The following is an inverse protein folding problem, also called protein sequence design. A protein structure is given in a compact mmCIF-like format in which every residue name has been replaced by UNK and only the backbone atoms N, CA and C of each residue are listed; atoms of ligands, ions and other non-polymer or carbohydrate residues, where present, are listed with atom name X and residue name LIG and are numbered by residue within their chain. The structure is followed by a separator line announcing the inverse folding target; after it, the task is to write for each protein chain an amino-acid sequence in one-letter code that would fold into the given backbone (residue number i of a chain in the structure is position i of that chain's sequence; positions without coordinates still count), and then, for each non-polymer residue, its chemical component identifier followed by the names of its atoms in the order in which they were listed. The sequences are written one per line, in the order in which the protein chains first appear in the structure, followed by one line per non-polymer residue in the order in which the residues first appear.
data_IF_282568168593
#
_entry.id   IF_282568168593
#
_cell.length_a   1.000
_cell.length_b   1.000
_cell.length_c   1.000
_cell.angle_alpha   90.00
_cell.angle_beta   90.00
_cell.angle_gamma   90.00
#
_symmetry.space_group_name_H-M   'P 1'
#
loop_
_entity.id
_entity.type
_entity.pdbx_description
1 polymer ?
#
# COMPACT_ATOMS: atom_id res chain seq x y z
N UNK A 1 12.89 0.31 51.32
CA UNK A 1 11.65 -0.45 51.08
C UNK A 1 11.70 -0.27 49.83
N UNK A 2 12.28 -0.85 48.71
CA UNK A 2 12.53 -1.10 47.55
C UNK A 2 10.73 -1.57 46.98
N UNK A 3 10.71 -0.94 45.71
CA UNK A 3 9.55 -1.21 45.04
C UNK A 3 10.02 -0.42 43.91
N UNK A 4 10.83 -1.52 42.84
CA UNK A 4 11.25 -1.22 41.63
C UNK A 4 9.89 -1.70 40.49
N UNK A 5 9.15 -0.54 40.42
CA UNK A 5 8.41 -0.57 39.08
C UNK A 5 9.30 -0.42 37.95
N UNK A 6 9.80 -1.69 37.57
CA UNK A 6 10.24 -1.90 35.81
C UNK A 6 8.72 -1.77 35.32
N UNK A 7 8.74 -0.89 34.71
CA UNK A 7 7.47 -0.34 33.46
C UNK A 7 8.44 -1.17 32.47
N UNK A 8 7.49 -2.34 32.36
CA UNK A 8 8.15 -3.10 31.10
C UNK A 8 7.96 -2.11 29.88
N UNK A 9 8.78 -1.77 29.06
CA UNK A 9 8.91 -1.32 27.54
C UNK A 9 8.35 -2.07 26.56
N UNK A 10 7.12 -1.68 26.53
CA UNK A 10 7.07 -2.30 24.70
C UNK A 10 6.93 -3.51 25.12
N UNK A 11 5.84 -3.91 24.91
CA UNK A 11 4.82 -5.29 24.20
C UNK A 11 4.46 -4.38 22.67
N UNK A 12 5.45 -4.73 22.03
CA UNK A 12 5.45 -4.39 20.20
C UNK A 12 4.35 -5.73 20.46
N UNK A 13 3.19 -5.52 19.43
CA UNK A 13 2.10 -6.50 19.82
C UNK A 13 2.10 -7.76 18.59
N UNK A 14 3.10 -8.67 19.56
CA UNK A 14 2.97 -9.63 18.34
C UNK A 14 2.15 -10.22 17.49
N UNK A 15 0.79 -9.69 17.98
CA UNK A 15 -0.19 -10.14 16.93
C UNK A 15 -0.58 -9.59 15.78
N UNK A 16 0.13 -8.28 15.26
CA UNK A 16 0.02 -7.27 14.42
C UNK A 16 1.33 -7.75 13.46
N UNK A 17 2.43 -8.33 14.36
CA UNK A 17 3.49 -8.93 13.20
C UNK A 17 3.17 -10.11 12.53
N UNK A 18 2.52 -10.94 12.97
CA UNK A 18 1.90 -12.09 12.64
C UNK A 18 1.40 -11.87 11.71
N UNK A 19 -0.23 -11.20 12.27
CA UNK A 19 -0.69 -10.80 11.02
C UNK A 19 -0.28 -9.74 9.79
N UNK A 20 0.83 -9.30 9.42
CA UNK A 20 1.32 -8.39 8.68
C UNK A 20 2.51 -9.67 7.89
N UNK A 21 2.79 -10.41 8.64
CA UNK A 21 3.50 -11.57 7.83
C UNK A 21 2.53 -12.73 7.16
N UNK A 22 1.29 -13.07 7.85
CA UNK A 22 0.54 -13.81 6.83
C UNK A 22 0.19 -12.94 5.42
N UNK A 23 -0.32 -12.06 5.47
CA UNK A 23 -0.76 -10.61 4.45
C UNK A 23 0.82 -10.59 3.33
N UNK A 24 2.13 -10.55 4.06
CA UNK A 24 3.36 -11.04 2.88
C UNK A 24 3.44 -12.22 2.42
N UNK A 25 2.79 -13.44 2.93
CA UNK A 25 2.77 -14.23 2.66
C UNK A 25 2.17 -14.50 1.66
N UNK A 26 0.94 -14.04 1.70
CA UNK A 26 -0.43 -14.09 0.97
C UNK A 26 -0.14 -13.70 -0.20
N UNK A 27 0.56 -12.17 -0.61
CA UNK A 27 0.89 -11.52 -1.27
C UNK A 27 1.86 -12.02 -2.55
N UNK A 28 2.25 -12.96 -1.86
CA UNK A 28 3.67 -13.92 -2.38
C UNK A 28 3.80 -14.91 -2.93
N UNK A 29 2.13 -15.50 -2.49
CA UNK A 29 1.35 -16.35 -3.38
C UNK A 29 1.14 -16.25 -4.59
N UNK A 30 0.22 -14.69 -4.63
CA UNK A 30 -0.37 -14.34 -5.80
C UNK A 30 0.66 -13.67 -6.44
N UNK A 31 1.90 -13.57 -6.29
CA UNK A 31 2.94 -13.29 -7.79
C UNK A 31 3.56 -14.81 -8.02
N UNK A 32 3.53 -15.86 -7.81
CA UNK A 32 3.66 -17.16 -8.49
C UNK A 32 2.74 -17.26 -10.00
N UNK A 33 1.61 -16.83 -9.57
CA UNK A 33 0.79 -16.49 -10.48
C UNK A 33 0.78 -16.17 -12.08
N UNK A 34 0.07 -16.71 -13.10
CA UNK A 34 -0.05 -16.44 -14.56
C UNK A 34 -0.38 -15.06 -14.28
N UNK A 35 0.09 -13.45 -13.18
CA UNK A 35 -0.31 -12.52 -13.64
C UNK A 35 0.42 -11.25 -14.77
N UNK A 36 -0.48 -10.98 -15.27
CA UNK A 36 -0.41 -10.02 -16.55
C UNK A 36 0.47 -8.88 -16.45
N UNK A 37 -0.21 -8.40 -14.95
CA UNK A 37 0.17 -6.69 -14.36
C UNK A 37 0.83 -6.56 -13.01
N UNK A 38 1.62 -6.42 -12.60
CA UNK A 38 2.22 -5.83 -10.92
C UNK A 38 2.15 -4.58 -10.83
N UNK A 39 1.92 -4.17 -9.53
CA UNK A 39 2.24 -3.03 -9.13
C UNK A 39 2.78 -3.23 -7.41
N UNK A 40 3.88 -2.67 -7.17
CA UNK A 40 4.47 -2.78 -5.97
C UNK A 40 4.84 -1.44 -5.12
N UNK A 41 4.70 -1.26 -4.30
CA UNK A 41 5.02 -0.17 -3.52
C UNK A 41 5.30 -0.63 -2.11
N UNK A 42 6.70 0.04 -1.51
CA UNK A 42 7.71 -0.48 -0.53
C UNK A 42 7.83 0.54 0.14
N UNK A 43 6.91 0.63 1.66
CA UNK A 43 7.36 1.78 2.40
C UNK A 43 8.70 1.60 3.34
N UNK A 44 9.48 2.66 3.43
CA UNK A 44 10.75 2.42 4.43
C UNK A 44 10.47 3.57 5.02
N UNK A 45 10.45 3.50 6.45
CA UNK A 45 10.84 3.84 8.01
C UNK A 45 9.69 5.23 7.84
N UNK A 46 8.69 4.81 7.37
CA UNK A 46 7.12 5.60 7.05
C UNK A 46 7.41 6.88 6.22
N UNK A 47 8.54 6.70 5.22
CA UNK A 47 8.45 7.95 4.61
C UNK A 47 9.06 7.79 3.36
N UNK A 48 9.45 6.69 2.59
CA UNK A 48 10.18 6.55 1.65
C UNK A 48 9.52 5.38 0.75
N UNK A 49 8.54 5.91 -0.11
CA UNK A 49 7.24 4.70 -1.47
C UNK A 49 8.81 4.03 -2.56
N UNK A 50 9.48 2.96 -2.28
CA UNK A 50 9.84 2.72 -3.42
C UNK A 50 8.97 1.85 -4.46
N UNK A 51 8.08 2.42 -5.18
CA UNK A 51 7.33 1.88 -5.92
C UNK A 51 7.54 1.27 -7.29
N UNK A 52 7.17 0.62 -7.81
CA UNK A 52 7.50 -0.16 -9.16
C UNK A 52 6.29 -0.37 -9.83
N UNK A 53 6.07 -0.75 -11.14
CA UNK A 53 4.83 -0.58 -12.10
C UNK A 53 5.69 -1.43 -13.18
N UNK A 54 4.90 -2.91 -13.05
CA UNK A 54 5.59 -3.77 -14.71
C UNK A 54 3.84 -4.24 -14.96
N UNK A 55 4.21 -4.16 -16.58
CA UNK A 55 2.75 -5.06 -17.37
C UNK A 55 3.21 -5.34 -18.28
N UNK A 56 2.45 -6.06 -19.06
CA UNK A 56 2.50 -6.77 -20.54
C UNK A 56 1.14 -6.11 -21.16
N UNK A 57 0.92 -5.86 -22.10
CA UNK A 57 0.14 -4.91 -22.98
C UNK A 57 0.35 -5.62 -23.88
N UNK A 58 -0.77 -5.60 -25.01
CA UNK A 58 -0.38 -5.40 -26.58
C UNK A 58 -0.45 -4.55 -27.50
N UNK A 59 -1.21 -3.25 -26.91
CA UNK A 59 -1.18 -1.80 -27.32
C UNK A 59 -1.58 -0.93 -26.26
N UNK A 60 -1.32 0.40 -26.32
CA UNK A 60 -1.17 1.94 -25.50
C UNK A 60 -2.53 2.24 -25.25
N UNK A 61 -3.93 1.47 -25.69
CA UNK A 61 -5.36 1.67 -25.49
C UNK A 61 -5.24 0.47 -23.69
N UNK A 62 -4.88 -0.50 -23.97
CA UNK A 62 -5.19 -1.56 -23.05
C UNK A 62 -3.78 -1.53 -22.05
N UNK A 63 -2.93 -0.80 -22.12
CA UNK A 63 -2.16 -0.07 -21.33
C UNK A 63 -2.32 1.11 -20.02
N UNK A 64 -3.18 1.89 -21.06
CA UNK A 64 -4.18 3.26 -20.08
C UNK A 64 -5.28 2.48 -19.45
N UNK A 65 -5.85 1.76 -19.97
CA UNK A 65 -7.28 1.14 -19.18
C UNK A 65 -6.73 0.27 -18.09
N UNK A 66 -5.58 -0.55 -18.20
CA UNK A 66 -5.10 -1.45 -16.87
C UNK A 66 -4.63 -0.58 -15.89
N UNK A 67 -3.91 0.41 -16.16
CA UNK A 67 -3.65 1.41 -15.12
C UNK A 67 -4.28 1.80 -14.87
N UNK A 68 -5.60 2.65 -15.49
CA UNK A 68 -6.65 3.16 -14.72
C UNK A 68 -7.19 2.25 -13.79
N UNK A 69 -7.90 0.99 -13.68
CA UNK A 69 -8.14 -0.12 -13.62
C UNK A 69 -7.54 -0.44 -12.17
N UNK A 70 -5.99 -0.19 -12.12
CA UNK A 70 -5.10 -0.30 -10.75
C UNK A 70 -5.70 0.99 -10.36
N UNK A 71 -5.43 2.20 -10.59
CA UNK A 71 -6.18 3.47 -9.62
C UNK A 71 -7.51 3.19 -9.16
N UNK A 72 -8.34 2.78 -9.83
CA UNK A 72 -9.46 2.36 -9.33
C UNK A 72 -9.67 1.49 -8.41
N UNK A 73 -9.12 0.21 -8.21
CA UNK A 73 -8.88 -0.75 -7.33
C UNK A 73 -7.98 0.16 -5.74
N UNK A 74 -7.15 0.97 -6.28
CA UNK A 74 -6.45 1.87 -5.09
C UNK A 74 -7.36 2.50 -4.28
N UNK A 75 -8.27 3.79 -5.31
CA UNK A 75 -8.92 4.35 -5.14
C UNK A 75 -10.26 4.30 -3.97
N UNK A 76 -10.34 2.67 -4.22
CA UNK A 76 -11.55 1.31 -3.49
C UNK A 76 -10.93 0.81 -2.43
N UNK A 77 -10.06 0.76 -2.28
CA UNK A 77 -9.18 -0.13 -1.30
C UNK A 77 -8.90 1.30 0.51
N UNK A 78 -8.00 2.49 -0.33
CA UNK A 78 -7.93 3.58 0.38
C UNK A 78 -9.53 4.25 1.26
N UNK A 79 -10.76 4.38 0.13
CA UNK A 79 -11.97 4.71 0.85
C UNK A 79 -12.44 3.68 1.60
N UNK A 80 -12.50 2.62 1.51
CA UNK A 80 -12.92 1.47 2.08
C UNK A 80 -12.60 1.53 3.65
N UNK A 81 -11.25 1.73 3.74
CA UNK A 81 -9.93 1.44 4.87
C UNK A 81 -9.95 3.21 5.69
N UNK A 82 -10.12 4.17 4.75
CA UNK A 82 -10.25 5.43 5.25
C UNK A 82 -11.89 5.84 5.92
N UNK A 83 -12.80 5.40 5.42
CA UNK A 83 -14.52 5.65 5.72
C UNK A 83 -14.52 6.83 4.69
N UNK A 84 -14.34 6.96 3.63
CA UNK A 84 -14.37 8.47 2.81
C UNK A 84 -14.90 7.87 1.96
N UNK A 85 -15.65 8.66 0.65
CA UNK A 85 -15.85 8.58 -0.72
C UNK A 85 -15.26 8.56 -1.78
N UNK A 86 -15.24 8.33 -2.44
CA UNK A 86 -13.97 7.74 -3.66
C UNK A 86 -13.68 9.47 -4.53
N UNK A 87 -14.30 10.08 -4.69
CA UNK A 87 -14.16 11.79 -5.20
C UNK A 87 -13.22 12.35 -4.10
N UNK A 88 -13.12 12.30 -2.70
CA UNK A 88 -12.39 12.62 -1.55
C UNK A 88 -10.25 12.27 -1.67
N UNK A 89 -11.01 10.73 -1.66
CA UNK A 89 -9.72 10.26 -1.99
C UNK A 89 -8.87 10.84 -3.34
N UNK A 90 -9.65 10.73 -4.57
CA UNK A 90 -8.88 11.21 -5.67
C UNK A 90 -8.56 12.72 -5.42
N UNK A 91 -9.38 13.43 -4.62
CA UNK A 91 -8.80 14.91 -4.62
C UNK A 91 -7.43 15.25 -3.53
N UNK A 92 -7.61 14.26 -2.63
CA UNK A 92 -6.34 14.01 -1.83
C UNK A 92 -5.33 13.93 -2.38
N UNK A 93 -5.64 12.79 -2.72
CA UNK A 93 -4.25 11.90 -3.77
C UNK A 93 -3.48 12.74 -5.06
N UNK A 94 -4.23 13.62 -5.66
CA UNK A 94 -3.61 14.82 -6.64
C UNK A 94 -3.24 16.12 -5.76
N UNK A 95 -3.73 16.53 -4.27
CA UNK A 95 -3.27 17.44 -3.85
C UNK A 95 -1.27 16.38 -3.38
N UNK A 96 -1.68 15.44 -2.59
CA UNK A 96 -0.04 14.67 -2.33
C UNK A 96 0.88 15.03 -3.39
N UNK A 97 0.50 14.11 -4.94
CA UNK A 97 1.15 13.83 -5.73
C UNK A 97 1.94 15.57 -6.41
N UNK A 98 1.27 16.77 -6.37
CA UNK A 98 1.19 18.02 -6.42
C UNK A 98 2.74 18.67 -5.41
N UNK A 99 2.31 18.16 -3.69
CA UNK A 99 3.74 18.20 -3.24
C UNK A 99 4.84 17.54 -3.62
N UNK A 100 4.49 15.94 -3.38
CA UNK A 100 6.05 15.56 -4.00
C UNK A 100 6.39 16.23 -5.18
N UNK A 101 6.17 16.72 -6.40
CA UNK A 101 6.68 17.21 -6.94
C UNK A 101 7.33 18.31 -6.85
N UNK A 102 7.12 19.03 -6.03
CA UNK A 102 7.30 20.56 -5.34
C UNK A 102 8.84 20.01 -4.27
N UNK A 103 9.45 19.31 -3.98
CA UNK A 103 10.08 18.39 -3.20
C UNK A 103 11.31 18.30 -3.76
#
# INVERSE_FOLDING_TARGET
MSDDTDADPEAVDETDDEEFARRVAEARDLLSEDATALYVGVVRDGREVDSTFAQQADDAQQEGMQALSLLASHIRLVSDEAGVDYTTVAADAVTLAEQLESE
#
